data_IF_296550465203
#
_entry.id   IF_296550465203
#
_cell.length_a   1.000
_cell.length_b   1.000
_cell.length_c   1.000
_cell.angle_alpha   90.00
_cell.angle_beta   90.00
_cell.angle_gamma   90.00
#
_symmetry.space_group_name_H-M   'P 1'
#
loop_
_entity.id
_entity.type
_entity.pdbx_description
1 polymer ?
#
# COMPACT_ATOMS: atom_id res chain seq x y z
N UNK A 1 7.73 -24.11 -38.10
CA UNK A 1 6.93 -23.59 -36.66
C UNK A 1 7.77 -22.78 -35.91
N UNK A 2 7.26 -21.11 -36.13
CA UNK A 2 7.76 -20.54 -35.30
C UNK A 2 7.14 -20.65 -33.51
N UNK A 3 7.82 -21.19 -32.95
CA UNK A 3 6.68 -21.36 -31.40
C UNK A 3 6.58 -19.74 -30.85
N UNK A 4 5.74 -19.45 -30.33
CA UNK A 4 5.17 -18.33 -29.63
C UNK A 4 5.50 -18.91 -28.04
N UNK A 5 6.73 -18.35 -27.40
CA UNK A 5 6.77 -18.06 -26.33
C UNK A 5 6.08 -16.55 -25.75
N UNK A 6 4.37 -16.81 -25.50
CA UNK A 6 4.06 -16.07 -24.28
C UNK A 6 4.26 -15.92 -23.29
N UNK A 7 5.36 -14.98 -22.98
CA UNK A 7 5.55 -15.22 -21.80
C UNK A 7 4.59 -14.40 -20.28
N UNK A 8 3.99 -16.03 -19.78
CA UNK A 8 3.35 -15.70 -18.67
C UNK A 8 3.94 -14.71 -17.84
N UNK A 9 3.32 -13.61 -17.48
CA UNK A 9 4.09 -12.45 -16.69
C UNK A 9 3.14 -12.93 -15.00
N UNK A 10 4.23 -13.55 -14.58
CA UNK A 10 3.36 -14.52 -13.03
C UNK A 10 3.06 -12.99 -12.25
N UNK A 11 2.17 -13.15 -12.01
CA UNK A 11 2.01 -12.08 -10.72
C UNK A 11 2.03 -12.61 -9.45
N UNK A 12 3.45 -11.91 -8.85
CA UNK A 12 3.67 -11.80 -7.38
C UNK A 12 2.49 -11.52 -6.32
N UNK A 13 2.18 -12.24 -5.33
CA UNK A 13 1.57 -11.30 -4.34
C UNK A 13 2.17 -11.21 -3.62
N UNK A 14 1.87 -10.21 -2.91
CA UNK A 14 2.88 -9.37 -1.84
C UNK A 14 2.68 -10.04 -0.42
N UNK A 15 4.01 -10.14 0.30
CA UNK A 15 4.33 -10.95 1.49
C UNK A 15 2.45 -10.66 2.73
N UNK A 16 2.54 -11.18 3.30
CA UNK A 16 1.54 -12.04 5.09
C UNK A 16 -0.14 -12.02 4.06
N UNK A 17 -1.19 -11.34 4.41
CA UNK A 17 -2.42 -11.84 4.39
C UNK A 17 -2.66 -10.87 3.73
N UNK A 18 -4.17 -10.73 3.14
CA UNK A 18 -5.31 -10.13 2.74
C UNK A 18 -5.74 -9.11 4.41
N UNK A 19 -5.74 -7.79 4.07
CA UNK A 19 -6.68 -7.55 5.49
C UNK A 19 -7.99 -6.95 5.20
N UNK A 20 -9.02 -7.18 5.12
CA UNK A 20 -10.44 -7.02 4.83
C UNK A 20 -10.67 -5.57 4.13
N UNK A 21 -11.97 -5.35 3.75
CA UNK A 21 -12.48 -3.66 3.13
C UNK A 21 -12.10 -2.57 3.95
N UNK A 22 -11.34 -1.61 3.09
CA UNK A 22 -10.63 -0.28 3.50
C UNK A 22 -11.88 0.20 4.34
N UNK A 23 -11.99 1.04 5.30
CA UNK A 23 -13.10 2.03 5.90
C UNK A 23 -13.34 2.78 5.11
N UNK A 24 -12.44 3.40 4.23
CA UNK A 24 -12.68 4.76 3.64
C UNK A 24 -11.59 4.56 2.44
N UNK A 25 -12.18 4.87 1.41
CA UNK A 25 -11.01 5.06 0.19
C UNK A 25 -11.58 6.36 -0.86
N UNK A 26 -11.01 7.67 -0.92
CA UNK A 26 -11.78 8.89 -1.08
C UNK A 26 -10.86 9.53 -2.14
N UNK A 27 -11.17 9.49 -3.34
CA UNK A 27 -10.29 10.32 -4.50
C UNK A 27 -10.33 12.32 -3.53
N UNK A 28 -9.42 12.57 -3.53
CA UNK A 28 -8.70 14.06 -2.93
C UNK A 28 -8.44 15.15 -3.59
N UNK A 29 -8.10 14.49 -5.40
CA UNK A 29 -7.67 15.45 -6.51
C UNK A 29 -6.88 14.93 -7.36
N UNK A 30 -6.72 15.24 -8.12
CA UNK A 30 -4.90 15.17 -9.22
C UNK A 30 -3.99 16.45 -8.55
N UNK A 31 -2.93 15.81 -8.92
CA UNK A 31 -1.80 16.51 -8.69
C UNK A 31 -0.89 16.06 -10.02
N UNK A 32 -0.45 17.00 -10.32
CA UNK A 32 0.50 17.22 -11.59
C UNK A 32 2.19 16.55 -11.42
N UNK A 33 3.23 16.53 -11.63
CA UNK A 33 4.25 16.51 -12.03
C UNK A 33 4.86 16.64 -13.14
N UNK A 34 5.22 18.03 -13.33
CA UNK A 34 5.18 17.91 -15.10
C UNK A 34 6.92 17.38 -15.49
N UNK A 35 7.68 17.28 -14.56
CA UNK A 35 8.89 16.75 -15.16
C UNK A 35 9.50 15.40 -14.77
N UNK A 36 8.04 14.50 -14.13
CA UNK A 36 7.91 12.78 -14.09
C UNK A 36 8.01 12.25 -15.09
N UNK A 37 9.79 11.25 -15.08
CA UNK A 37 9.77 10.39 -16.36
C UNK A 37 9.89 9.28 -15.83
N UNK A 38 9.59 8.43 -14.36
CA UNK A 38 9.53 7.47 -13.68
C UNK A 38 8.14 6.82 -14.21
N UNK A 39 8.41 5.26 -14.81
CA UNK A 39 6.78 4.67 -14.36
C UNK A 39 6.81 3.69 -13.04
N UNK A 40 7.45 4.49 -12.41
CA UNK A 40 7.52 3.63 -11.22
C UNK A 40 6.65 4.48 -9.93
N UNK A 41 6.02 3.85 -9.01
CA UNK A 41 4.87 3.42 -8.44
C UNK A 41 5.58 4.85 -7.48
N UNK A 42 5.07 6.16 -6.83
CA UNK A 42 5.61 6.87 -5.62
C UNK A 42 5.49 6.46 -4.56
N UNK A 43 6.28 6.31 -3.66
CA UNK A 43 5.84 6.48 -1.95
C UNK A 43 4.74 7.08 -1.61
N UNK A 44 4.20 6.03 -0.89
CA UNK A 44 2.42 7.00 -0.07
C UNK A 44 3.00 7.35 1.25
N UNK A 45 2.32 8.65 1.09
CA UNK A 45 2.02 9.24 3.06
C UNK A 45 1.30 8.77 3.64
N UNK A 46 1.75 8.50 4.86
CA UNK A 46 1.52 7.47 5.58
C UNK A 46 1.27 8.20 7.01
N UNK A 47 0.02 8.23 7.49
CA UNK A 47 -0.34 8.42 8.87
C UNK A 47 -0.87 7.00 9.92
N UNK A 48 -0.50 6.90 10.91
CA UNK A 48 -1.16 5.21 11.69
C UNK A 48 -1.22 6.13 13.21
N UNK A 49 -2.18 5.89 13.57
CA UNK A 49 -2.68 5.94 14.91
C UNK A 49 -3.28 5.54 15.90
N UNK A 50 -3.07 5.09 17.20
CA UNK A 50 -4.12 4.60 17.53
C UNK A 50 -5.67 5.27 18.19
N UNK A 51 -5.99 4.71 17.87
CA UNK A 51 -8.07 4.95 17.93
C UNK A 51 -8.65 3.78 18.84
N UNK A 52 -9.04 3.99 20.14
CA UNK A 52 -9.93 2.85 21.02
C UNK A 52 -9.21 1.54 21.11
N UNK A 53 -7.28 1.33 21.18
CA UNK A 53 -6.98 0.21 20.90
C UNK A 53 -6.99 0.04 19.31
N UNK A 54 -7.26 0.56 18.45
CA UNK A 54 -7.10 0.16 17.39
C UNK A 54 -6.21 0.56 16.55
N UNK A 55 -5.27 -0.21 15.98
CA UNK A 55 -3.79 0.38 15.06
C UNK A 55 -4.85 1.14 13.68
N UNK A 56 -5.34 2.16 13.45
CA UNK A 56 -5.72 3.11 12.38
C UNK A 56 -4.81 3.63 12.11
N UNK A 57 -4.57 3.08 10.32
CA UNK A 57 -3.94 3.58 9.34
C UNK A 57 -4.54 4.24 8.27
N UNK A 58 -4.24 5.64 7.75
CA UNK A 58 -4.20 6.44 6.87
C UNK A 58 -3.41 6.81 5.80
N UNK A 59 -3.56 6.91 4.62
CA UNK A 59 -2.70 6.75 3.49
C UNK A 59 -2.83 7.24 2.19
N UNK A 60 -2.12 8.21 1.87
CA UNK A 60 -2.16 8.81 0.02
C UNK A 60 -1.74 8.06 -0.47
N UNK A 61 -2.41 7.59 -1.74
CA UNK A 61 -1.90 7.14 -2.73
C UNK A 61 -1.96 7.88 -3.76
N UNK A 62 -1.02 7.58 -5.12
CA UNK A 62 -0.89 8.46 -6.44
C UNK A 62 -1.09 7.40 -7.35
N UNK A 63 -2.35 7.42 -7.96
CA UNK A 63 -2.48 6.57 -8.95
C UNK A 63 -2.72 7.36 -10.22
N UNK A 64 -1.85 6.87 -11.48
CA UNK A 64 -2.23 7.56 -12.77
C UNK A 64 -3.59 7.07 -12.87
N UNK A 65 -4.09 7.99 -13.87
CA UNK A 65 -5.59 8.58 -14.44
C UNK A 65 -5.56 6.98 -14.94
N UNK A 66 -7.09 6.45 -15.39
CA UNK A 66 -7.53 5.10 -15.75
C UNK A 66 -9.04 5.61 -16.34
N UNK A 67 -9.32 4.88 -17.41
CA UNK A 67 -10.71 5.04 -17.96
C UNK A 67 -11.78 4.74 -16.97
N UNK A 68 -11.56 4.09 -16.20
CA UNK A 68 -13.18 3.73 -15.52
C UNK A 68 -12.54 3.88 -13.95
N UNK A 69 -13.10 4.76 -13.13
CA UNK A 69 -12.41 5.21 -11.90
C UNK A 69 -13.34 4.18 -11.10
N UNK A 70 -14.59 3.50 -11.77
CA UNK A 70 -15.30 2.64 -10.58
C UNK A 70 -14.11 1.04 -10.42
N UNK A 71 -13.46 1.10 -11.59
CA UNK A 71 -12.34 -0.31 -11.54
C UNK A 71 -11.32 0.02 -10.48
N UNK A 72 -10.88 0.84 -9.87
CA UNK A 72 -9.86 0.43 -8.43
C UNK A 72 -10.28 -0.67 -7.46
N UNK A 73 -9.81 -1.56 -8.27
CA UNK A 73 -9.67 -2.72 -7.05
C UNK A 73 -8.31 -2.63 -6.58
N UNK A 74 -8.38 -1.55 -5.47
CA UNK A 74 -7.65 -1.79 -4.38
C UNK A 74 -7.50 -2.79 -3.24
N UNK A 75 -6.48 -3.48 -3.05
CA UNK A 75 -6.27 -4.37 -1.69
C UNK A 75 -4.99 -4.22 -0.74
N UNK A 76 -5.51 -4.49 0.30
CA UNK A 76 -3.90 -4.16 1.36
C UNK A 76 -3.96 -5.51 2.28
N UNK A 77 -2.20 -6.06 2.07
CA UNK A 77 -2.23 -7.19 2.53
C UNK A 77 -1.45 -6.24 3.85
N UNK A 78 -1.26 -7.30 4.91
CA UNK A 78 -0.30 -7.07 6.20
C UNK A 78 0.46 -7.90 6.25
N UNK A 79 1.62 -7.51 6.77
CA UNK A 79 2.61 -8.99 7.47
C UNK A 79 3.22 -8.41 8.50
N UNK A 80 3.29 -9.26 9.40
CA UNK A 80 3.79 -9.17 10.98
C UNK A 80 5.23 -9.60 10.51
N UNK A 81 6.45 -8.64 11.27
CA UNK A 81 7.79 -9.22 11.33
C UNK A 81 8.60 -8.55 12.79
N UNK A 82 9.85 -8.74 12.79
CA UNK A 82 10.06 -8.13 14.19
C UNK A 82 11.43 -7.66 13.90
N UNK A 83 11.82 -6.61 14.48
CA UNK A 83 13.05 -5.91 14.05
C UNK A 83 14.29 -6.89 14.62
N UNK A 84 15.51 -6.44 14.39
CA UNK A 84 16.88 -6.71 14.92
C UNK A 84 16.58 -7.32 16.56
N UNK A 85 15.96 -6.00 17.25
CA UNK A 85 15.87 -6.29 18.73
C UNK A 85 14.44 -7.13 19.26
N UNK A 86 13.61 -8.17 17.79
CA UNK A 86 12.63 -8.75 18.58
C UNK A 86 11.09 -7.86 18.75
N UNK A 87 11.37 -6.84 18.55
CA UNK A 87 10.18 -5.61 18.69
C UNK A 87 9.17 -5.75 17.51
N UNK A 88 7.83 -6.40 17.84
CA UNK A 88 6.67 -6.61 16.82
C UNK A 88 6.67 -5.04 15.93
N UNK A 89 6.75 -5.26 14.50
CA UNK A 89 6.69 -4.02 13.59
C UNK A 89 5.76 -5.23 12.70
N UNK A 90 5.38 -3.70 11.87
CA UNK A 90 4.49 -4.00 10.43
C UNK A 90 4.21 -3.64 9.24
N UNK A 91 4.21 -4.10 8.38
CA UNK A 91 4.17 -4.27 7.00
C UNK A 91 2.74 -4.23 6.44
N UNK A 92 2.19 -2.86 5.32
CA UNK A 92 1.08 -2.85 4.36
C UNK A 92 1.58 -2.97 3.00
N UNK A 93 0.83 -3.70 2.60
CA UNK A 93 1.43 -3.49 1.01
C UNK A 93 -0.32 -3.08 0.54
N UNK A 94 -0.44 -1.96 -0.13
CA UNK A 94 -1.26 -1.49 -1.37
C UNK A 94 -1.44 -1.84 -1.85
N UNK A 95 -2.19 -2.30 -2.97
CA UNK A 95 -1.66 -3.19 -4.16
C UNK A 95 -3.21 -2.74 -5.25
N UNK A 96 -3.02 -2.16 -6.58
CA UNK A 96 -3.76 -2.25 -7.56
C UNK A 96 -3.32 -2.64 -8.74
N UNK A 97 -4.22 -2.97 -9.44
CA UNK A 97 -4.28 -3.28 -10.68
C UNK A 97 -4.23 -2.59 -12.09
N UNK A 98 -3.37 -1.90 -12.42
CA UNK A 98 -2.79 -0.23 -13.06
C UNK A 98 -1.50 -0.55 -14.07
N UNK A 99 -1.93 -0.45 -15.46
CA UNK A 99 -0.76 -0.57 -16.23
C UNK A 99 0.23 0.13 -16.08
N UNK A 100 1.59 -0.05 -15.98
CA UNK A 100 2.86 0.44 -16.26
C UNK A 100 2.87 1.93 -16.84
N UNK A 101 2.33 2.93 -16.49
CA UNK A 101 2.47 4.17 -18.02
C UNK A 101 3.31 5.29 -17.30
N UNK A 102 4.09 5.72 -17.76
CA UNK A 102 4.93 7.05 -17.27
C UNK A 102 3.67 8.30 -17.58
N UNK A 103 3.09 8.58 -16.42
CA UNK A 103 1.92 9.96 -16.13
C UNK A 103 3.11 11.09 -15.37
N UNK A 104 2.66 11.87 -15.74
CA UNK A 104 2.97 13.09 -15.19
C UNK A 104 1.36 13.59 -13.98
N UNK A 105 0.29 13.48 -14.43
CA UNK A 105 -0.73 13.30 -13.42
C UNK A 105 -1.13 12.42 -12.70
N UNK A 106 -1.44 12.51 -11.27
CA UNK A 106 -1.70 11.41 -10.47
C UNK A 106 -3.59 12.03 -9.90
N UNK A 107 -4.33 11.13 -10.34
CA UNK A 107 -5.18 11.00 -8.84
C UNK A 107 -4.75 10.71 -7.33
N UNK A 108 -5.35 11.54 -6.46
CA UNK A 108 -5.51 10.88 -5.37
C UNK A 108 -6.08 10.66 -4.41
N UNK A 109 -5.55 9.35 -3.77
CA UNK A 109 -6.46 8.77 -3.00
C UNK A 109 -6.30 8.45 -1.32
N UNK A 110 -7.03 8.90 -0.90
CA UNK A 110 -7.04 8.72 0.52
C UNK A 110 -7.86 7.23 1.22
N UNK A 111 -6.68 6.47 1.71
CA UNK A 111 -7.71 5.00 2.05
C UNK A 111 -7.22 5.13 3.71
N UNK A 112 -8.25 4.98 4.05
CA UNK A 112 -8.18 4.28 5.76
C UNK A 112 -8.38 3.27 6.08
N UNK A 113 -7.56 2.41 6.93
CA UNK A 113 -7.61 1.23 7.30
C UNK A 113 -7.25 0.33 8.07
N UNK A 114 -7.80 -0.73 9.11
CA UNK A 114 -6.87 -1.12 10.77
C UNK A 114 -6.01 -2.15 10.46
N UNK A 115 -5.46 -1.99 10.62
CA UNK A 115 -4.31 -3.13 11.16
C UNK A 115 -5.79 -4.28 12.42
N UNK A 116 -5.11 -5.84 11.34
CA UNK A 116 -5.08 -6.75 12.00
C UNK A 116 -4.73 -7.19 12.85
N UNK A 117 -5.11 -7.55 14.04
CA UNK A 117 -4.45 -7.76 15.43
C UNK A 117 -3.64 -9.34 15.41
N UNK A 118 -4.70 -10.05 14.33
CA UNK A 118 -4.09 -11.70 14.28
C UNK A 118 -3.02 -11.61 13.81
N UNK A 119 -2.31 -12.66 13.75
CA UNK A 119 -2.45 -13.71 14.46
C UNK A 119 -2.00 -13.67 15.86
N UNK A 120 -0.84 -12.22 16.02
CA UNK A 120 -0.64 -11.68 17.04
C UNK A 120 -1.42 -10.54 18.29
N UNK A 121 -2.41 -10.93 18.60
CA UNK A 121 -3.57 -9.89 19.22
C UNK A 121 -2.35 -9.25 20.33
N UNK A 122 -1.74 -9.53 21.75
CA UNK A 122 -0.67 -8.96 22.63
C UNK A 122 0.50 -8.07 22.04
N UNK A 123 0.67 -8.67 20.79
CA UNK A 123 1.67 -7.51 20.43
C UNK A 123 1.10 -6.33 19.40
N UNK A 124 0.29 -6.31 18.97
CA UNK A 124 -0.30 -5.29 18.66
C UNK A 124 0.11 -3.89 19.31
N UNK A 125 -0.32 -3.56 20.18
CA UNK A 125 -0.16 -2.46 21.23
C UNK A 125 1.25 -1.98 21.50
N UNK A 126 2.43 -3.30 20.91
CA UNK A 126 3.96 -2.56 20.97
C UNK A 126 3.82 -1.98 19.53
N UNK A 127 3.78 -1.96 18.93
CA UNK A 127 3.83 -1.48 17.70
C UNK A 127 4.25 -0.06 17.67
N UNK A 128 5.21 0.24 17.39
CA UNK A 128 6.00 1.58 17.44
C UNK A 128 6.37 2.55 15.74
N UNK A 129 6.60 1.57 14.86
CA UNK A 129 6.65 2.16 13.62
C UNK A 129 5.95 0.80 12.89
N UNK A 130 5.59 1.61 11.53
CA UNK A 130 4.90 0.57 10.24
C UNK A 130 5.73 1.06 9.55
N UNK A 131 5.26 0.08 8.29
CA UNK A 131 6.05 0.39 6.73
C UNK A 131 4.91 0.22 6.02
N UNK A 132 4.64 0.68 4.92
CA UNK A 132 3.85 1.23 3.98
C UNK A 132 4.55 0.81 2.67
N UNK A 133 4.31 0.06 1.64
CA UNK A 133 4.55 0.25 0.11
C UNK A 133 3.39 0.03 -0.34
N UNK A 134 3.67 0.95 -1.58
CA UNK A 134 2.73 0.66 -3.32
C UNK A 134 3.40 -0.68 -3.70
N UNK A 135 2.49 -1.86 -3.95
CA UNK A 135 3.32 -3.15 -4.61
C UNK A 135 2.78 -3.14 -5.92
N UNK A 136 3.72 -3.21 -7.13
CA UNK A 136 3.06 -3.34 -8.38
C UNK A 136 3.11 -4.69 -8.37
N UNK A 137 2.06 -5.49 -8.66
CA UNK A 137 1.55 -6.80 -8.97
C UNK A 137 2.36 -7.60 -10.06
N UNK A 138 2.91 -6.74 -11.35
CA UNK A 138 3.68 -7.10 -12.30
C UNK A 138 4.93 -6.54 -12.17
N UNK A 139 5.92 -7.23 -11.78
CA UNK A 139 7.40 -6.58 -11.27
C UNK A 139 8.18 -6.14 -11.62
N UNK A 140 8.37 -4.68 -11.72
CA UNK A 140 10.07 -4.23 -12.13
C UNK A 140 10.25 -3.72 -10.90
N UNK A 141 9.93 -3.15 -9.79
CA UNK A 141 9.83 -2.40 -8.72
C UNK A 141 8.78 -2.05 -7.61
N UNK A 142 9.13 -2.69 -6.10
CA UNK A 142 7.96 -1.85 -5.06
C UNK A 142 8.83 -0.81 -4.38
N UNK A 143 7.78 -0.11 -4.22
CA UNK A 143 8.35 1.31 -3.28
C UNK A 143 7.42 1.52 -1.82
N UNK A 144 8.37 1.86 -0.92
CA UNK A 144 7.66 2.37 0.23
C UNK A 144 7.75 3.48 1.31
N UNK A 145 7.57 3.56 2.12
CA UNK A 145 7.48 4.72 3.33
C UNK A 145 7.75 4.14 4.70
N UNK A 146 8.47 4.56 5.60
CA UNK A 146 8.23 3.63 6.92
C UNK A 146 7.78 5.37 7.99
N UNK A 147 6.67 5.43 8.66
CA UNK A 147 6.57 5.92 9.64
C UNK A 147 6.31 5.74 11.08
N UNK A 148 6.42 6.46 12.50
CA UNK A 148 6.04 6.23 13.47
C UNK A 148 4.48 6.30 13.74
N UNK A 149 4.06 5.02 15.10
CA UNK A 149 2.82 5.55 15.09
C UNK A 149 2.63 6.80 16.10
N UNK A 150 1.61 7.36 15.91
CA UNK A 150 1.50 8.24 17.18
C UNK A 150 -0.23 7.41 17.95
N UNK A 151 -0.03 8.28 19.31
CA UNK A 151 -0.66 7.83 20.63
C UNK A 151 -1.43 8.78 20.52
N UNK A 152 -2.72 8.84 20.30
CA UNK A 152 -4.38 9.71 21.42
C UNK A 152 -4.60 9.50 21.98
N UNK A 153 -4.57 10.36 23.37
CA UNK A 153 -4.90 10.48 24.69
C UNK A 153 -5.82 11.53 24.81
#
# INVERSE_FOLDING_TARGET
MKENSSSITQRIDPPGFEIGQFKKCKPRGLITFPENKSKALMSPLVEAVYINEILSITTIIFVPPFEDKSALDLKIYQNWYSNIEGIPQLQFFVTYDMSESVSKDFLVYEVTFDAESKPFEEKLSKVKTIQTFLWDVDPIASRGTVTNVQTQD
#
